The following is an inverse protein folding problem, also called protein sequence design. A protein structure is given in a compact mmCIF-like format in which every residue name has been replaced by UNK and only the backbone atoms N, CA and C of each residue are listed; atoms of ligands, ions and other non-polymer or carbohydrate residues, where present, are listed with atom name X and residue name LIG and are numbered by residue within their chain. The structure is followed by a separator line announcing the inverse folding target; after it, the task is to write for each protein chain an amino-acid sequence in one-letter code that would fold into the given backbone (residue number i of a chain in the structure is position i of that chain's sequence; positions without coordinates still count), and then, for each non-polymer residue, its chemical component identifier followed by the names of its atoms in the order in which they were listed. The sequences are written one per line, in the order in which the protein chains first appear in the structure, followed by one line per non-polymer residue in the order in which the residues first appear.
data_IF_161041873408
#
_entry.id   IF_161041873408
#
_cell.length_a   1.000
_cell.length_b   1.000
_cell.length_c   1.000
_cell.angle_alpha   90.00
_cell.angle_beta   90.00
_cell.angle_gamma   90.00
#
_symmetry.space_group_name_H-M   'P 1'
#
loop_
_entity.id
_entity.type
_entity.pdbx_description
1 polymer ?
#
# COMPACT_ATOMS: atom_id res chain seq x y z
N UNK A 1 0.96 10.19 16.42
CA UNK A 1 -0.21 9.45 15.95
C UNK A 1 -1.30 8.64 17.01
N UNK A 2 -2.26 8.63 16.52
CA UNK A 2 -2.65 7.76 17.76
C UNK A 2 -4.18 7.34 16.49
N UNK A 3 -4.29 5.92 15.89
CA UNK A 3 -5.29 5.57 16.03
C UNK A 3 -6.41 4.65 16.22
N UNK A 4 -7.43 5.16 16.51
CA UNK A 4 -8.78 4.18 16.99
C UNK A 4 -9.49 3.24 16.13
N UNK A 5 -9.56 2.40 16.35
CA UNK A 5 -10.09 0.86 15.42
C UNK A 5 -11.31 0.47 16.55
N UNK A 6 -12.22 0.52 15.34
CA UNK A 6 -13.43 -0.29 16.20
C UNK A 6 -13.24 -1.62 16.01
N UNK A 7 -13.52 -2.77 17.46
CA UNK A 7 -13.81 -4.08 17.33
C UNK A 7 -14.71 -4.79 17.95
N UNK A 8 -15.25 -5.96 17.27
CA UNK A 8 -16.30 -6.61 17.53
C UNK A 8 -16.11 -7.13 18.96
N UNK A 9 -16.89 -7.08 20.08
CA UNK A 9 -16.83 -7.22 21.65
C UNK A 9 -15.46 -8.59 21.69
N UNK A 10 -16.37 -9.53 21.03
CA UNK A 10 -16.10 -11.20 21.13
C UNK A 10 -14.45 -11.16 21.08
N UNK A 11 -13.92 -10.28 19.77
CA UNK A 11 -12.96 -10.26 19.08
C UNK A 11 -11.62 -9.42 20.46
N UNK A 12 -12.04 -8.63 21.00
CA UNK A 12 -11.62 -7.50 22.27
C UNK A 12 -11.75 -8.57 23.19
N UNK A 13 -12.63 -9.28 23.37
CA UNK A 13 -12.42 -10.04 24.91
C UNK A 13 -10.93 -10.70 24.99
N UNK A 14 -11.14 -11.80 23.33
CA UNK A 14 -10.15 -12.30 22.72
C UNK A 14 -8.65 -12.36 22.72
N UNK A 15 -8.43 -10.90 22.54
CA UNK A 15 -7.48 -10.17 22.21
C UNK A 15 -7.05 -9.82 23.54
N UNK A 16 -7.65 -9.20 24.69
CA UNK A 16 -7.43 -9.24 26.26
C UNK A 16 -6.80 -10.47 26.90
N UNK A 17 -7.79 -11.70 26.72
CA UNK A 17 -7.50 -12.95 27.17
C UNK A 17 -5.91 -13.25 26.66
N UNK A 18 -5.53 -13.41 25.34
CA UNK A 18 -4.35 -13.56 24.63
C UNK A 18 -3.72 -12.91 25.74
N UNK A 19 -3.59 -11.72 25.18
CA UNK A 19 -2.63 -10.36 26.58
C UNK A 19 -1.97 -10.83 27.72
N UNK A 20 -3.07 -11.32 28.44
CA UNK A 20 -3.15 -11.80 29.93
C UNK A 20 -1.70 -12.56 29.95
N UNK A 21 -2.37 -13.79 28.90
CA UNK A 21 -1.28 -14.62 28.87
C UNK A 21 0.08 -14.80 28.66
N UNK A 22 0.17 -13.76 27.66
CA UNK A 22 1.15 -14.09 26.51
C UNK A 22 1.93 -12.41 27.81
N UNK A 23 1.57 -11.97 28.66
CA UNK A 23 2.59 -10.77 29.43
C UNK A 23 2.54 -9.86 28.08
N UNK A 24 1.65 -9.56 27.44
CA UNK A 24 1.73 -8.52 26.50
C UNK A 24 0.56 -7.33 26.68
N UNK A 25 0.19 -6.50 25.63
CA UNK A 25 -0.63 -5.92 25.59
C UNK A 25 -1.64 -5.97 24.54
N UNK A 26 -3.18 -5.94 24.29
CA UNK A 26 -3.83 -6.17 23.38
C UNK A 26 -3.26 -5.35 22.03
N UNK A 27 -2.86 -4.12 22.27
CA UNK A 27 -2.20 -3.31 20.89
C UNK A 27 -0.94 -4.13 20.58
N UNK A 28 0.09 -4.32 20.89
CA UNK A 28 1.17 -5.24 20.77
C UNK A 28 0.61 -6.42 19.64
N UNK A 29 -0.25 -7.18 20.20
CA UNK A 29 -1.12 -8.96 19.62
C UNK A 29 -1.49 -8.20 18.16
N UNK A 30 -2.12 -6.87 18.13
CA UNK A 30 -3.01 -5.93 17.18
C UNK A 30 -1.94 -5.81 16.32
N UNK A 31 -0.48 -4.93 16.86
CA UNK A 31 0.58 -4.67 15.90
C UNK A 31 1.37 -5.93 14.92
N UNK A 32 2.00 -6.77 15.84
CA UNK A 32 2.43 -7.97 15.39
C UNK A 32 1.38 -8.62 14.59
N UNK A 33 0.38 -8.86 14.33
CA UNK A 33 -0.74 -9.37 13.53
C UNK A 33 -1.07 -8.54 12.72
N UNK A 34 -1.06 -7.20 12.13
CA UNK A 34 -1.00 -6.54 11.03
C UNK A 34 0.27 -6.68 10.20
N UNK A 35 1.29 -6.34 11.06
CA UNK A 35 2.66 -6.26 10.29
C UNK A 35 2.94 -7.77 9.77
N UNK A 36 2.67 -8.60 10.48
CA UNK A 36 2.93 -10.36 9.82
C UNK A 36 2.06 -10.51 9.04
N UNK A 37 0.61 -9.78 8.55
CA UNK A 37 -0.18 -9.85 7.39
C UNK A 37 -0.17 -9.10 6.26
N UNK A 38 0.36 -8.00 6.36
CA UNK A 38 -0.07 -6.69 5.57
C UNK A 38 1.49 -5.84 5.11
N UNK A 39 2.37 -6.17 6.34
CA UNK A 39 3.73 -5.51 5.89
C UNK A 39 4.40 -7.03 5.52
N UNK A 40 4.67 -6.77 4.16
CA UNK A 40 5.14 -7.94 3.18
C UNK A 40 6.35 -8.67 3.90
N UNK A 41 6.30 -9.81 4.45
CA UNK A 41 7.29 -10.65 5.06
C UNK A 41 8.53 -10.54 4.24
N UNK A 42 9.71 -9.68 4.28
CA UNK A 42 10.84 -9.38 3.91
C UNK A 42 10.92 -10.21 2.21
N UNK A 43 10.04 -9.33 1.45
CA UNK A 43 10.43 -9.84 -0.30
C UNK A 43 11.95 -9.87 -0.17
N UNK A 44 12.53 -10.54 -0.10
CA UNK A 44 14.33 -10.32 -0.17
C UNK A 44 15.07 -9.95 -1.01
N UNK A 45 14.14 -9.19 -1.98
CA UNK A 45 14.68 -8.46 -3.55
C UNK A 45 14.01 -6.79 -3.58
N UNK A 46 12.77 -6.49 -2.74
CA UNK A 46 12.76 -5.06 -2.81
C UNK A 46 13.73 -4.06 -2.35
N UNK A 47 14.75 -4.89 -1.56
CA UNK A 47 15.84 -3.92 -1.09
C UNK A 47 16.87 -4.02 -1.33
N UNK A 48 16.96 -4.24 -2.87
CA UNK A 48 18.11 -4.33 -3.82
C UNK A 48 17.61 -4.25 -5.61
N UNK A 49 16.27 -4.23 -5.77
CA UNK A 49 15.36 -3.47 -6.55
C UNK A 49 16.04 -2.45 -6.86
N UNK A 50 17.17 -1.98 -7.95
CA UNK A 50 17.33 -0.42 -8.53
C UNK A 50 16.17 0.15 -8.71
N UNK A 51 14.98 -0.47 -9.33
CA UNK A 51 14.30 0.38 -9.84
C UNK A 51 12.92 0.86 -8.98
N UNK A 52 13.29 -0.26 -7.62
CA UNK A 52 12.72 0.75 -6.74
C UNK A 52 12.57 1.61 -5.97
N UNK A 53 13.77 2.46 -6.50
CA UNK A 53 14.18 3.96 -6.13
C UNK A 53 13.63 4.99 -6.82
N UNK A 54 12.86 4.52 -8.23
CA UNK A 54 11.90 5.35 -8.93
C UNK A 54 10.40 5.36 -8.15
N UNK A 55 10.08 4.34 -7.79
CA UNK A 55 8.99 4.47 -7.15
C UNK A 55 8.39 5.79 -6.51
N UNK A 56 7.52 6.22 -7.35
CA UNK A 56 7.35 7.69 -6.46
C UNK A 56 7.93 9.17 -7.17
N UNK A 57 8.83 8.46 -7.86
CA UNK A 57 9.68 9.68 -8.58
C UNK A 57 8.42 10.18 -9.94
N UNK A 58 7.39 9.60 -10.66
CA UNK A 58 6.68 10.75 -10.97
C UNK A 58 5.00 10.49 -10.33
N UNK A 59 4.67 12.11 -10.42
CA UNK A 59 3.60 12.05 -10.31
C UNK A 59 2.84 12.64 -11.26
N UNK A 60 1.06 12.31 -11.43
CA UNK A 60 0.27 12.28 -12.29
C UNK A 60 -1.32 12.55 -11.79
N UNK A 61 -1.99 13.55 -12.33
CA UNK A 61 -3.31 14.30 -11.78
C UNK A 61 -4.06 13.17 -12.02
N UNK A 62 -3.94 12.31 -12.96
CA UNK A 62 -4.90 11.02 -13.88
C UNK A 62 -5.01 9.94 -13.29
N UNK A 63 -6.23 9.86 -12.39
CA UNK A 63 -6.70 9.05 -10.89
C UNK A 63 -6.41 7.68 -11.97
N UNK A 64 -6.92 7.20 -13.26
CA UNK A 64 -6.88 6.07 -14.13
C UNK A 64 -5.65 5.52 -14.99
N UNK A 65 -4.40 6.37 -14.46
CA UNK A 65 -3.48 6.50 -15.37
C UNK A 65 -3.19 4.89 -15.53
N UNK A 66 -2.86 3.95 -14.75
CA UNK A 66 -2.56 2.45 -14.78
C UNK A 66 -3.77 1.75 -15.50
N UNK A 67 -4.52 1.74 -15.42
CA UNK A 67 -5.72 1.09 -16.06
C UNK A 67 -5.78 1.68 -17.35
N UNK A 68 -5.73 2.78 -17.73
CA UNK A 68 -6.11 2.96 -18.92
C UNK A 68 -4.65 3.71 -19.88
N UNK A 69 -3.73 3.36 -19.46
CA UNK A 69 -2.11 3.31 -19.89
C UNK A 69 -2.07 3.80 -21.58
N UNK A 70 -2.91 2.38 -21.80
CA UNK A 70 -2.70 2.69 -23.75
C UNK A 70 -2.98 3.68 -24.03
N UNK A 71 -4.93 4.22 -23.52
CA UNK A 71 -5.48 4.98 -24.06
C UNK A 71 -4.76 6.29 -24.28
N UNK A 72 -3.88 6.90 -23.09
CA UNK A 72 -3.42 7.85 -22.64
C UNK A 72 -2.10 7.83 -23.85
N UNK A 73 -1.21 7.12 -23.69
CA UNK A 73 -0.12 7.07 -24.49
C UNK A 73 -0.61 7.17 -26.17
N UNK A 74 -1.82 6.32 -26.50
CA UNK A 74 -2.45 6.29 -27.95
C UNK A 74 -2.45 8.13 -28.25
N UNK A 75 -3.60 8.79 -27.33
CA UNK A 75 -4.17 10.15 -27.28
C UNK A 75 -2.48 11.24 -27.24
N UNK A 76 -1.69 10.92 -26.53
CA UNK A 76 -0.71 11.75 -26.40
C UNK A 76 0.48 11.65 -28.05
N UNK A 77 0.35 10.39 -28.22
CA UNK A 77 0.63 10.31 -29.68
C UNK A 77 0.33 11.18 -30.92
N UNK A 78 -1.12 10.73 -31.21
CA UNK A 78 -1.87 11.11 -31.76
C UNK A 78 -2.16 12.76 -32.01
N UNK A 79 -1.98 13.64 -30.85
CA UNK A 79 -1.86 15.13 -30.52
C UNK A 79 -0.74 15.34 -31.11
N UNK A 80 0.86 14.72 -30.86
CA UNK A 80 1.84 14.70 -31.21
C UNK A 80 2.05 14.80 -32.62
N UNK A 81 1.45 13.86 -33.09
CA UNK A 81 1.44 13.72 -34.61
C UNK A 81 0.91 14.78 -35.73
N UNK A 82 -0.36 15.32 -34.77
CA UNK A 82 -1.07 16.19 -35.29
C UNK A 82 -0.41 17.88 -35.16
N UNK A 83 0.30 17.81 -34.19
CA UNK A 83 1.19 19.02 -33.65
C UNK A 83 2.36 19.37 -34.77
N UNK A 84 2.80 18.36 -34.86
CA UNK A 84 4.52 18.29 -36.17
C UNK A 84 3.81 18.25 -37.57
N UNK A 85 1.95 18.80 -37.88
CA UNK A 85 1.79 18.30 -38.90
C UNK A 85 1.81 20.19 -39.82
N UNK A 86 1.72 20.88 -38.63
CA UNK A 86 1.93 22.64 -39.51
C UNK A 86 2.90 22.90 -39.12
#
# INVERSE_FOLDING_TARGET
MQITIDLPEALQQTLIHQAAQNQTTPEQIILATLTQKFLPQSVPDLANDPLFQLAGSITSNIPDLAENHDYYIGQALYEEMNRNAD
#
